data_IF_065723108227
#
_entry.id   IF_065723108227
#
_cell.length_a   1.000
_cell.length_b   1.000
_cell.length_c   1.000
_cell.angle_alpha   90.00
_cell.angle_beta   90.00
_cell.angle_gamma   90.00
#
_symmetry.space_group_name_H-M   'P 1'
#
loop_
_entity.id
_entity.type
_entity.pdbx_description
1 polymer ?
#
# COMPACT_ATOMS: atom_id res chain seq x y z
N UNK A 1 -3.83 3.03 6.58
CA UNK A 1 -3.53 3.84 5.11
C UNK A 1 -4.58 4.18 4.32
N UNK A 2 -4.73 5.72 3.91
CA UNK A 2 -5.98 6.36 2.83
C UNK A 2 -5.34 5.79 1.42
N UNK A 3 -6.14 5.37 0.45
CA UNK A 3 -5.64 5.16 -1.24
C UNK A 3 -6.19 6.73 -1.56
N UNK A 4 -4.62 7.01 -2.62
CA UNK A 4 -5.35 8.16 -3.62
C UNK A 4 -5.00 7.50 -4.67
N UNK A 5 -6.14 7.93 -5.96
CA UNK A 5 -6.46 7.13 -7.15
C UNK A 5 -6.33 8.73 -8.06
N UNK A 6 -7.04 9.69 -7.70
CA UNK A 6 -7.83 10.59 -8.36
C UNK A 6 -7.32 12.10 -8.10
N UNK A 7 -6.95 11.78 -6.65
CA UNK A 7 -7.29 13.51 -6.10
C UNK A 7 -5.35 13.87 -5.62
N UNK A 8 -4.89 14.36 -7.28
CA UNK A 8 -3.20 14.58 -6.69
C UNK A 8 -2.94 15.66 -6.48
N UNK A 9 -3.66 16.25 -5.95
CA UNK A 9 -3.50 17.81 -4.95
C UNK A 9 -2.73 17.55 -3.85
N UNK A 10 -1.31 18.21 -3.35
CA UNK A 10 -0.65 17.82 -1.62
C UNK A 10 -1.63 18.01 -0.74
N UNK A 11 -2.64 18.86 -0.73
CA UNK A 11 -3.52 19.14 0.14
C UNK A 11 -4.08 18.18 1.04
N UNK A 12 -4.44 17.24 0.08
CA UNK A 12 -5.09 15.39 0.50
C UNK A 12 -4.30 14.68 1.78
N UNK A 13 -2.89 15.61 1.65
CA UNK A 13 -2.29 14.61 3.09
C UNK A 13 -2.61 15.42 4.27
N UNK A 14 -2.81 16.75 4.14
CA UNK A 14 -2.90 17.58 5.38
C UNK A 14 -4.55 16.82 6.06
N UNK A 15 -5.13 16.78 4.92
CA UNK A 15 -7.03 16.26 4.63
C UNK A 15 -6.84 15.08 6.27
N UNK A 16 -6.19 13.85 4.96
CA UNK A 16 -5.62 12.62 5.69
C UNK A 16 -4.86 12.42 7.01
N UNK A 17 -4.45 13.50 6.89
CA UNK A 17 -3.31 13.62 8.49
C UNK A 17 -4.64 14.00 9.12
N UNK A 18 -5.11 14.88 9.14
CA UNK A 18 -5.92 15.79 10.27
C UNK A 18 -7.34 14.42 10.12
N UNK A 19 -7.42 13.85 9.63
CA UNK A 19 -8.52 12.09 9.69
C UNK A 19 -8.22 11.28 10.28
N UNK A 20 -6.91 11.40 11.21
CA UNK A 20 -5.68 10.41 12.03
C UNK A 20 -5.35 9.33 11.27
N UNK A 21 -5.29 9.11 9.95
CA UNK A 21 -4.54 8.07 9.17
C UNK A 21 -2.99 8.38 9.36
N UNK A 22 -2.23 7.42 8.91
CA UNK A 22 -0.79 7.05 9.05
C UNK A 22 -0.38 6.88 8.11
N UNK A 23 -0.78 6.92 6.97
CA UNK A 23 0.41 6.39 5.94
C UNK A 23 -0.91 7.14 4.70
N UNK A 24 -0.05 7.09 3.51
CA UNK A 24 -1.36 7.82 2.03
C UNK A 24 -0.36 6.02 1.48
N UNK A 25 -1.60 5.38 0.76
CA UNK A 25 -1.31 4.46 -0.36
C UNK A 25 -1.76 5.29 -2.12
N UNK A 26 -0.58 4.99 -2.30
CA UNK A 26 -0.34 6.50 -4.04
C UNK A 26 -0.54 5.01 -5.05
N UNK A 27 -1.33 5.15 -5.58
CA UNK A 27 -2.10 4.46 -6.65
C UNK A 27 -1.34 4.44 -7.80
N UNK A 28 -0.38 4.15 -8.91
CA UNK A 28 -0.31 4.16 -10.33
C UNK A 28 -0.22 2.98 -10.85
N UNK A 29 -1.10 2.08 -10.04
CA UNK A 29 -1.61 0.64 -11.28
C UNK A 29 -3.19 1.40 -11.55
N UNK A 30 -3.46 0.75 -10.61
CA UNK A 30 -4.96 1.34 -10.80
C UNK A 30 -5.50 2.56 -10.96
N UNK A 31 -4.87 4.05 -11.00
CA UNK A 31 -5.41 4.92 -11.50
C UNK A 31 -4.74 5.94 -12.83
N UNK A 32 -4.88 7.45 -12.88
CA UNK A 32 -4.19 8.47 -13.99
C UNK A 32 -3.00 8.99 -13.21
N UNK A 33 -2.83 8.59 -12.19
CA UNK A 33 -1.31 9.55 -11.43
C UNK A 33 -0.38 9.22 -12.33
N UNK A 34 -0.10 10.25 -12.22
CA UNK A 34 2.10 10.05 -12.99
C UNK A 34 2.79 9.79 -11.57
N UNK A 35 3.71 9.58 -12.00
CA UNK A 35 5.41 9.41 -11.42
C UNK A 35 5.53 10.99 -10.13
N UNK A 36 5.30 12.26 -11.25
CA UNK A 36 5.43 13.75 -10.31
C UNK A 36 4.29 13.87 -9.52
N UNK A 37 2.91 13.23 -10.08
CA UNK A 37 1.97 13.03 -9.08
C UNK A 37 2.12 12.41 -7.87
N UNK A 38 2.63 11.57 -7.17
CA UNK A 38 2.95 10.45 -6.60
C UNK A 38 3.83 10.94 -5.97
N UNK A 39 5.37 11.52 -6.42
CA UNK A 39 6.25 12.47 -5.74
C UNK A 39 5.94 13.71 -5.30
N UNK A 40 4.63 14.78 -6.04
CA UNK A 40 4.18 15.68 -4.63
C UNK A 40 3.74 14.98 -4.07
N UNK A 41 2.79 14.06 -3.51
CA UNK A 41 2.07 13.24 -3.05
C UNK A 41 3.05 12.50 -1.63
N UNK A 42 4.40 12.49 -2.34
CA UNK A 42 4.93 11.41 -0.86
C UNK A 42 5.32 12.77 -0.42
N UNK A 43 5.82 13.77 -1.14
CA UNK A 43 6.81 14.91 -0.16
C UNK A 43 5.74 15.61 0.36
N UNK A 44 4.53 15.80 0.27
CA UNK A 44 3.53 16.28 0.91
C UNK A 44 3.35 15.78 2.43
N UNK A 45 2.78 14.12 2.02
CA UNK A 45 3.05 13.39 3.37
C UNK A 45 4.31 13.25 4.36
N UNK A 46 5.10 13.23 3.74
CA UNK A 46 6.46 13.82 5.09
C UNK A 46 6.26 14.65 5.30
N UNK A 47 6.21 16.10 5.26
CA UNK A 47 5.94 16.96 5.80
C UNK A 47 4.73 17.24 6.61
N UNK A 48 3.85 16.05 6.73
CA UNK A 48 2.66 16.34 8.00
C UNK A 48 2.83 15.24 8.24
N UNK A 49 4.12 14.38 8.39
CA UNK A 49 4.10 13.06 9.27
C UNK A 49 3.00 11.90 9.07
N UNK A 50 2.90 11.52 7.60
CA UNK A 50 2.25 11.01 7.13
C UNK A 50 3.63 9.98 6.07
N UNK A 51 3.34 8.19 6.57
CA UNK A 51 4.51 7.39 6.28
C UNK A 51 3.60 7.05 4.09
N UNK A 52 4.44 7.96 3.47
CA UNK A 52 3.86 7.59 1.35
C UNK A 52 4.38 6.15 1.10
N UNK A 53 3.32 5.09 1.05
CA UNK A 53 3.81 3.78 0.12
C UNK A 53 3.25 4.29 -1.73
N UNK A 54 3.59 3.88 -2.42
CA UNK A 54 3.30 3.68 -3.80
C UNK A 54 3.21 2.07 -4.36
N UNK A 55 2.15 2.32 -4.49
CA UNK A 55 1.62 0.97 -5.75
C UNK A 55 2.11 1.46 -6.88
N UNK A 56 3.02 0.14 -7.60
CA UNK A 56 3.64 0.95 -9.13
C UNK A 56 2.75 -0.25 -10.21
N UNK A 57 2.69 -0.31 -11.25
CA UNK A 57 2.41 -0.85 -12.02
C UNK A 57 3.26 -2.16 -12.46
N UNK A 58 2.21 -3.17 -12.11
CA UNK A 58 2.96 -4.54 -12.51
C UNK A 58 4.28 -4.81 -13.77
N UNK A 59 5.31 -4.79 -13.01
CA UNK A 59 6.38 -5.05 -14.39
C UNK A 59 7.41 -3.71 -14.65
N UNK A 60 6.67 -3.27 -13.69
CA UNK A 60 7.07 -1.79 -14.42
C UNK A 60 8.83 -1.07 -14.30
N UNK A 61 9.74 -2.02 -13.69
CA UNK A 61 11.14 -2.17 -14.01
C UNK A 61 11.49 -1.10 -12.64
N UNK A 62 13.24 -1.51 -12.64
CA UNK A 62 14.19 -0.38 -12.05
C UNK A 62 13.88 0.68 -11.71
N UNK A 63 14.01 1.26 -12.97
CA UNK A 63 14.03 2.61 -13.04
C UNK A 63 12.92 3.58 -12.98
N UNK A 64 11.72 2.52 -13.27
CA UNK A 64 10.38 3.43 -12.06
C UNK A 64 10.82 3.09 -10.91
N UNK A 65 10.61 2.33 -10.31
CA UNK A 65 10.65 2.12 -8.92
C UNK A 65 11.97 3.56 -8.30
N UNK A 66 12.89 3.07 -9.03
CA UNK A 66 14.02 4.16 -8.50
C UNK A 66 13.36 5.57 -8.09
N UNK A 67 12.64 6.27 -9.65
CA UNK A 67 12.17 7.30 -9.14
C UNK A 67 10.95 7.96 -8.80
N UNK A 68 10.42 6.40 -8.23
CA UNK A 68 9.41 6.59 -6.98
C UNK A 68 9.98 6.66 -5.68
N UNK A 69 11.14 6.32 -5.72
CA UNK A 69 11.89 5.86 -4.07
C UNK A 69 12.75 7.70 -4.41
N UNK A 70 12.87 7.87 -5.20
CA UNK A 70 14.05 9.32 -5.57
C UNK A 70 12.93 10.68 -5.25
N UNK A 71 11.30 10.05 -5.65
CA UNK A 71 10.46 11.12 -5.25
C UNK A 71 9.68 11.43 -3.87
N UNK A 72 10.21 10.29 -2.65
CA UNK A 72 10.30 10.54 -1.39
C UNK A 72 9.00 9.33 -0.98
N UNK A 73 8.89 8.17 -1.71
CA UNK A 73 7.92 7.07 -0.82
C UNK A 73 8.89 6.28 0.09
N UNK A 74 8.64 6.68 0.41
CA UNK A 74 9.14 5.15 1.82
C UNK A 74 9.30 4.04 1.87
N UNK A 75 8.35 3.46 0.76
CA UNK A 75 8.01 1.80 0.39
C UNK A 75 7.40 2.33 -1.22
N UNK A 76 7.34 0.98 -1.28
CA UNK A 76 7.28 0.21 -3.08
C UNK A 76 6.10 -0.93 -2.43
N UNK A 77 5.06 -0.91 -3.21
CA UNK A 77 3.78 -1.94 -3.32
C UNK A 77 4.02 -2.65 -4.42
N UNK A 78 4.51 -3.53 -4.51
CA UNK A 78 4.41 -4.34 -6.00
C UNK A 78 3.06 -5.49 -5.94
N UNK A 79 2.70 -5.41 -6.85
CA UNK A 79 1.16 -6.25 -7.31
C UNK A 79 1.67 -7.70 -7.61
N UNK A 80 0.89 -8.07 -8.03
CA UNK A 80 1.13 -9.63 -8.69
C UNK A 80 2.16 -10.68 -8.07
N UNK A 81 2.67 -10.20 -7.08
CA UNK A 81 4.15 -11.10 -6.52
C UNK A 81 3.61 -12.56 -5.89
N UNK A 82 3.95 -13.81 -7.29
CA UNK A 82 3.56 -14.82 -6.69
C UNK A 82 4.61 -15.93 -6.87
N UNK A 83 5.77 -15.51 -6.82
CA UNK A 83 6.67 -16.61 -6.76
C UNK A 83 7.81 -16.04 -6.22
N UNK A 84 9.13 -16.45 -5.43
CA UNK A 84 9.70 -16.53 -4.73
C UNK A 84 10.42 -14.96 -5.79
N UNK A 85 10.75 -15.52 -7.11
CA UNK A 85 11.75 -14.90 -7.78
C UNK A 85 11.28 -13.96 -8.12
N UNK A 86 9.43 -13.46 -7.91
CA UNK A 86 8.95 -12.06 -8.17
C UNK A 86 9.42 -11.10 -6.68
N UNK A 87 9.21 -11.49 -5.27
CA UNK A 87 9.59 -10.97 -4.46
C UNK A 87 11.20 -10.46 -4.17
N UNK A 88 12.35 -11.69 -4.94
CA UNK A 88 13.68 -11.39 -4.68
C UNK A 88 13.33 -10.09 -6.22
N UNK A 89 13.75 -9.54 -7.01
CA UNK A 89 12.92 -8.95 -8.13
C UNK A 89 12.91 -7.73 -7.33
N UNK A 90 11.22 -7.50 -6.47
CA UNK A 90 10.98 -6.52 -5.65
C UNK A 90 11.99 -5.86 -4.83
N UNK A 91 12.61 -6.96 -4.03
CA UNK A 91 13.60 -6.24 -2.85
C UNK A 91 14.79 -5.57 -4.12
N UNK A 92 15.51 -6.61 -5.30
CA UNK A 92 16.68 -6.17 -5.75
C UNK A 92 16.09 -4.72 -6.51
N UNK A 93 15.26 -4.42 -7.03
CA UNK A 93 14.91 -3.28 -7.61
C UNK A 93 14.91 -2.01 -6.84
N UNK A 94 14.78 -2.02 -4.82
CA UNK A 94 13.81 -1.55 -3.82
C UNK A 94 15.37 -0.95 -3.67
N UNK A 95 15.98 -2.18 -3.12
CA UNK A 95 17.47 -1.54 -2.30
C UNK A 95 18.51 -1.36 -3.21
N UNK A 96 19.63 -0.28 -2.25
CA UNK A 96 20.84 -0.21 -3.04
C UNK A 96 21.87 -1.42 -2.55
N UNK A 97 23.11 -1.38 -3.75
CA UNK A 97 24.01 -2.65 -3.59
C UNK A 97 24.34 -2.87 -1.93
N UNK A 98 24.76 -3.74 -1.23
CA UNK A 98 24.63 -5.13 -1.97
C UNK A 98 23.50 -5.87 -1.88
N UNK A 99 22.54 -5.01 -1.05
CA UNK A 99 21.05 -5.88 -1.13
C UNK A 99 20.68 -5.51 -2.44
N UNK A 100 20.68 -4.85 -3.10
CA UNK A 100 20.09 -4.52 -4.57
C UNK A 100 20.59 -3.83 -5.70
N UNK A 101 19.88 -3.25 -6.44
CA UNK A 101 20.47 -3.17 -7.92
C UNK A 101 20.29 -1.06 -7.99
N UNK A 102 19.61 -1.14 -6.70
CA UNK A 102 19.13 0.68 -7.12
C UNK A 102 20.23 1.53 -7.43
N UNK A 103 20.19 2.60 -8.06
CA UNK A 103 21.14 3.97 -8.35
C UNK A 103 20.67 4.78 -7.44
N UNK A 104 22.26 4.92 -6.83
CA UNK A 104 22.52 6.07 -6.24
C UNK A 104 22.26 7.44 -6.51
N UNK A 105 21.52 8.23 -5.70
CA UNK A 105 21.50 9.83 -5.82
C UNK A 105 21.47 10.66 -4.61
N UNK A 106 21.49 11.98 -4.24
CA UNK A 106 21.66 12.72 -2.81
C UNK A 106 20.06 13.59 -2.77
N UNK A 107 20.42 13.92 -1.79
CA UNK A 107 19.60 15.01 -1.66
C UNK A 107 18.03 14.34 -2.14
N UNK A 108 17.74 13.21 -1.12
CA UNK A 108 16.53 12.84 -1.54
C UNK A 108 15.11 13.78 -0.40
N UNK A 109 14.06 13.50 -0.70
CA UNK A 109 12.77 14.15 -0.34
C UNK A 109 12.91 13.66 1.44
N UNK A 110 13.18 12.28 1.77
CA UNK A 110 12.92 11.31 3.12
C UNK A 110 14.60 12.09 4.35
N UNK A 111 15.49 12.63 3.34
CA UNK A 111 16.03 13.22 3.70
C UNK A 111 16.09 15.21 4.45
N UNK A 112 14.59 15.80 3.78
CA UNK A 112 14.43 16.74 3.59
C UNK A 112 15.45 17.56 2.52
N UNK A 113 15.91 16.99 1.44
CA UNK A 113 16.69 17.44 0.73
C UNK A 113 18.07 18.18 0.87
N UNK A 114 18.36 17.59 2.28
CA UNK A 114 19.50 17.76 2.88
C UNK A 114 20.92 17.28 2.00
N UNK A 115 21.90 17.45 1.79
CA UNK A 115 23.33 16.59 1.79
C UNK A 115 23.55 15.71 3.06
N UNK A 116 23.29 14.48 2.78
CA UNK A 116 24.05 13.85 3.59
C UNK A 116 25.05 12.93 2.91
N UNK A 117 25.87 11.67 3.78
CA UNK A 117 26.82 11.13 3.65
C UNK A 117 26.06 9.84 2.69
N UNK A 118 26.96 9.03 1.15
CA UNK A 118 26.37 8.23 0.64
C UNK A 118 26.04 7.16 1.59
N UNK A 119 27.48 6.93 2.53
CA UNK A 119 26.90 5.95 3.64
C UNK A 119 25.54 5.89 4.55
N UNK A 120 25.26 7.00 4.73
CA UNK A 120 23.94 7.33 5.37
C UNK A 120 22.95 7.32 4.55
N UNK A 121 22.70 7.77 2.88
CA UNK A 121 22.10 6.81 1.98
C UNK A 121 21.78 5.73 1.63
N UNK A 122 22.88 5.22 1.52
CA UNK A 122 22.89 3.82 1.78
C UNK A 122 22.05 2.82 2.46
N UNK A 123 22.42 3.75 4.20
CA UNK A 123 22.24 2.63 5.07
C UNK A 123 20.63 2.91 5.85
N UNK A 124 20.39 4.02 5.37
CA UNK A 124 18.60 4.36 5.45
C UNK A 124 17.70 3.99 4.59
N UNK A 125 18.29 4.18 3.33
CA UNK A 125 18.17 3.78 2.39
C UNK A 125 17.34 2.34 1.94
N UNK A 126 18.21 1.09 2.71
CA UNK A 126 18.38 -0.01 3.09
C UNK A 126 17.39 -0.88 3.82
N UNK A 127 17.50 -0.19 5.32
CA UNK A 127 16.43 0.07 6.43
C UNK A 127 15.01 0.29 5.59
N UNK A 128 14.15 -0.64 6.42
CA UNK A 128 12.43 -1.25 5.78
C UNK A 128 12.22 0.28 6.60
N UNK A 129 12.57 1.74 7.35
CA UNK A 129 11.99 2.66 7.01
C UNK A 129 12.31 3.53 5.41
N UNK A 130 13.04 3.37 5.04
CA UNK A 130 13.91 3.91 3.99
C UNK A 130 12.98 3.48 2.33
N UNK A 131 12.76 2.20 2.18
CA UNK A 131 12.63 1.95 1.66
C UNK A 131 11.22 0.17 1.53
N UNK A 132 10.76 0.32 2.91
CA UNK A 132 9.48 -1.06 2.99
C UNK A 132 9.36 -1.60 1.12
N UNK A 133 9.94 -2.62 1.35
CA UNK A 133 9.33 -3.90 0.20
C UNK A 133 7.91 -4.52 1.09
N UNK A 134 6.78 -4.08 0.46
CA UNK A 134 5.58 -4.18 0.42
C UNK A 134 5.17 -5.53 -1.10
N UNK A 135 4.63 -6.96 -0.85
CA UNK A 135 4.90 -7.78 -1.85
C UNK A 135 2.82 -8.33 -1.25
N UNK A 136 2.15 -7.97 -2.75
CA UNK A 136 0.96 -7.83 -2.64
C UNK A 136 0.40 -9.91 -3.13
N UNK A 137 -0.42 -10.57 -2.37
CA UNK A 137 -0.17 -11.59 -2.24
C UNK A 137 -2.27 -12.16 -2.39
N UNK A 138 -2.57 -11.60 -4.51
CA UNK A 138 -3.67 -11.77 -4.86
C UNK A 138 -3.92 -13.01 -5.47
N UNK A 139 -3.61 -14.25 -5.35
CA UNK A 139 -4.26 -15.42 -6.01
C UNK A 139 -3.29 -16.67 -5.18
N UNK A 140 -4.24 -17.71 -5.38
CA UNK A 140 -4.19 -19.03 -5.06
C UNK A 140 -2.26 -19.60 -5.30
N UNK A 141 -1.79 -19.19 -5.93
CA UNK A 141 -0.24 -19.14 -6.16
C UNK A 141 0.45 -18.51 -5.42
N UNK A 142 -0.08 -17.41 -5.39
CA UNK A 142 0.88 -16.67 -4.19
C UNK A 142 0.91 -17.26 -3.13
N UNK A 143 -0.26 -17.07 -2.53
CA UNK A 143 -1.23 -17.94 -0.74
C UNK A 143 -0.35 -19.22 -0.66
N UNK A 144 -0.58 -20.67 -1.74
CA UNK A 144 0.88 -21.55 -1.63
C UNK A 144 2.19 -21.04 -1.45
N UNK A 145 2.76 -20.35 -1.60
CA UNK A 145 4.20 -19.76 -2.10
C UNK A 145 4.19 -18.70 -0.49
N UNK A 146 2.90 -18.37 0.09
CA UNK A 146 3.11 -16.95 0.61
C UNK A 146 4.60 -17.16 2.13
N UNK A 147 4.74 -18.50 2.44
CA UNK A 147 5.77 -18.56 3.54
C UNK A 147 7.31 -18.66 2.62
N UNK A 148 7.51 -19.34 1.83
CA UNK A 148 8.70 -19.04 0.77
C UNK A 148 9.25 -17.55 0.45
N UNK A 149 7.83 -16.80 0.46
CA UNK A 149 7.92 -15.34 -0.42
C UNK A 149 8.25 -14.61 0.99
N UNK A 150 7.39 -14.89 1.94
CA UNK A 150 7.99 -14.32 3.41
C UNK A 150 9.38 -14.39 4.18
N UNK A 151 9.83 -15.38 3.29
CA UNK A 151 11.65 -15.95 3.82
C UNK A 151 12.26 -15.30 3.47
N UNK A 152 11.94 -14.46 1.92
CA UNK A 152 12.78 -13.98 1.62
C UNK A 152 13.50 -12.95 2.14
N UNK A 153 14.74 -12.27 2.21
CA UNK A 153 15.68 -11.02 3.15
C UNK A 153 15.12 -9.93 2.15
N UNK A 154 14.52 -8.89 3.09
CA UNK A 154 14.51 -7.71 2.26
C UNK A 154 12.87 -7.35 2.19
N UNK A 155 11.86 -8.62 2.30
CA UNK A 155 10.52 -8.90 2.37
C UNK A 155 10.40 -7.86 3.44
N UNK A 156 9.44 -6.97 3.58
CA UNK A 156 8.86 -6.41 4.57
C UNK A 156 7.63 -7.07 5.45
N UNK A 157 6.77 -6.95 3.89
CA UNK A 157 5.23 -6.83 4.24
C UNK A 157 4.85 -8.01 3.49
N UNK A 158 3.65 -8.94 3.90
CA UNK A 158 2.87 -9.24 3.23
C UNK A 158 1.33 -8.61 2.89
N UNK A 159 1.19 -7.92 1.57
CA UNK A 159 -0.10 -7.25 1.77
C UNK A 159 -0.76 -8.04 0.66
N UNK A 160 -2.07 -8.24 1.21
CA UNK A 160 -3.28 -9.18 0.54
C UNK A 160 -3.56 -8.12 0.08
N UNK A 161 -4.26 -8.23 -1.47
CA UNK A 161 -5.00 -7.55 -2.57
C UNK A 161 -6.27 -8.46 -2.59
N UNK A 162 -7.59 -8.25 -1.98
CA UNK A 162 -8.63 -8.76 -1.13
C UNK A 162 -9.61 -8.94 -2.59
N UNK A 163 -9.51 -8.32 -3.47
CA UNK A 163 -10.23 -8.31 -4.84
C UNK A 163 -9.97 -9.61 -5.87
N UNK A 164 -8.47 -8.95 -6.07
CA UNK A 164 -8.05 -10.61 -7.26
C UNK A 164 -8.27 -11.55 -6.62
N UNK A 165 -7.45 -11.54 -5.19
CA UNK A 165 -7.82 -13.21 -4.01
C UNK A 165 -8.94 -13.53 -4.79
N UNK A 166 -10.21 -12.71 -4.28
CA UNK A 166 -11.73 -13.13 -4.05
C UNK A 166 -11.92 -13.85 -5.71
N UNK A 167 -11.54 -12.89 -6.62
CA UNK A 167 -11.97 -13.80 -8.15
C UNK A 167 -11.17 -14.81 -8.45
N UNK A 168 -9.33 -14.97 -8.13
CA UNK A 168 -9.23 -15.94 -8.39
C UNK A 168 -9.50 -17.44 -7.75
N UNK A 169 -9.93 -17.21 -6.53
CA UNK A 169 -10.35 -18.33 -5.90
C UNK A 169 -12.01 -18.14 -5.98
N UNK A 170 -12.47 -17.72 -7.21
CA UNK A 170 -13.99 -18.12 -7.87
C UNK A 170 -15.02 -17.68 -6.89
N UNK A 171 -14.69 -16.56 -6.09
CA UNK A 171 -15.80 -15.96 -5.24
C UNK A 171 -15.71 -14.45 -5.03
N UNK A 172 -15.96 -13.74 -6.78
CA UNK A 172 -15.69 -12.09 -6.80
C UNK A 172 -16.39 -11.54 -5.46
N UNK A 173 -16.03 -10.31 -4.76
CA UNK A 173 -16.41 -9.80 -3.91
C UNK A 173 -17.04 -10.78 -2.18
N UNK A 174 -16.61 -11.54 -1.73
CA UNK A 174 -17.49 -12.42 -1.14
C UNK A 174 -15.90 -13.02 -0.07
N UNK A 175 -15.80 -12.18 0.66
CA UNK A 175 -14.61 -12.20 1.48
C UNK A 175 -14.83 -12.91 3.22
N UNK A 176 -16.33 -13.29 2.86
CA UNK A 176 -16.52 -14.56 4.38
C UNK A 176 -16.37 -15.91 3.86
N UNK A 177 -15.97 -15.93 3.20
CA UNK A 177 -15.98 -17.80 2.52
C UNK A 177 -14.84 -18.40 3.41
N UNK A 178 -14.95 -19.29 3.42
CA UNK A 178 -14.21 -20.40 3.92
C UNK A 178 -12.76 -20.35 3.26
N UNK A 179 -13.05 -20.49 2.00
CA UNK A 179 -11.76 -20.47 1.32
C UNK A 179 -11.14 -19.47 1.41
N UNK A 180 -11.56 -18.19 1.00
CA UNK A 180 -11.17 -16.92 1.55
C UNK A 180 -10.24 -16.80 2.92
N UNK A 181 -10.94 -16.91 4.14
CA UNK A 181 -10.62 -17.18 5.71
C UNK A 181 -9.36 -18.13 5.62
N UNK A 182 -9.54 -19.34 4.99
CA UNK A 182 -8.16 -20.11 4.97
C UNK A 182 -6.92 -19.95 3.76
N UNK A 183 -7.24 -18.48 3.34
CA UNK A 183 -6.16 -17.77 2.04
C UNK A 183 -5.38 -16.72 3.05
N UNK A 184 -5.86 -16.18 4.08
CA UNK A 184 -5.72 -15.34 5.02
C UNK A 184 -5.31 -15.60 6.10
N UNK A 185 -5.22 -16.84 6.52
CA UNK A 185 -4.62 -17.32 7.63
C UNK A 185 -3.63 -18.20 7.59
N UNK A 186 -3.31 -18.73 6.39
CA UNK A 186 -1.86 -19.44 5.61
C UNK A 186 -0.66 -18.12 5.71
N UNK A 187 -1.29 -17.24 4.99
CA UNK A 187 -0.34 -15.40 4.75
C UNK A 187 -0.34 -15.04 5.89
N UNK A 188 -0.88 -14.98 7.35
CA UNK A 188 -0.71 -14.67 8.25
C UNK A 188 0.10 -15.38 9.03
N UNK A 189 0.12 -16.87 8.98
CA UNK A 189 1.30 -17.72 9.57
C UNK A 189 2.27 -17.65 9.46
N UNK A 190 2.83 -17.55 7.74
CA UNK A 190 3.95 -17.19 6.85
C UNK A 190 4.65 -15.88 7.78
N UNK A 191 3.94 -14.77 7.59
CA UNK A 191 3.84 -13.39 8.35
C UNK A 191 4.58 -13.58 9.43
N UNK A 192 3.84 -14.10 10.69
CA UNK A 192 4.50 -14.92 11.95
C UNK A 192 5.34 -15.63 12.47
N UNK A 193 6.00 -16.25 11.13
CA UNK A 193 7.15 -17.27 11.24
C UNK A 193 8.40 -16.57 10.79
N UNK A 194 8.05 -15.71 10.14
CA UNK A 194 9.36 -14.67 8.91
C UNK A 194 9.40 -13.47 9.41
N UNK A 195 8.58 -12.93 10.80
CA UNK A 195 8.66 -11.61 11.34
C UNK A 195 8.35 -10.40 10.53
N UNK A 196 7.32 -11.33 9.44
CA UNK A 196 6.46 -10.09 8.10
C UNK A 196 5.81 -9.14 9.28
N UNK A 197 5.35 -8.12 8.36
CA UNK A 197 3.77 -7.44 8.56
C UNK A 197 2.94 -8.17 7.65
N UNK A 198 1.73 -8.64 8.15
CA UNK A 198 0.54 -8.76 7.53
C UNK A 198 -0.04 -7.46 7.21
N UNK A 199 -0.34 -7.39 5.83
CA UNK A 199 -1.41 -6.28 5.42
C UNK A 199 -2.27 -6.78 4.75
N UNK A 200 -3.48 -5.64 4.70
CA UNK A 200 -4.72 -6.18 4.16
C UNK A 200 -5.26 -4.63 3.01
N UNK A 201 -5.52 -5.04 1.47
CA UNK A 201 -6.49 -3.66 0.74
C UNK A 201 -7.28 -4.58 0.10
N UNK A 202 -8.25 -3.62 -0.31
CA UNK A 202 -9.60 -4.04 -0.80
C UNK A 202 -11.00 -4.39 -0.41
N UNK A 203 -10.96 -4.54 1.34
CA UNK A 203 -12.00 -4.77 1.71
C UNK A 203 -12.33 -3.72 2.46
N UNK A 204 -13.05 -2.46 2.31
CA UNK A 204 -13.46 -1.28 2.79
C UNK A 204 -14.60 -1.48 3.95
N UNK A 205 -16.00 -1.81 3.15
CA UNK A 205 -17.59 -1.43 4.26
C UNK A 205 -17.99 -2.71 4.77
N UNK A 206 -16.74 -3.51 5.53
CA UNK A 206 -17.15 -5.10 6.19
C UNK A 206 -16.30 -4.71 7.66
N UNK A 207 -16.53 -4.13 8.72
CA UNK A 207 -16.07 -4.29 9.98
C UNK A 207 -15.45 -5.07 10.47
N UNK A 208 -16.68 -6.61 10.35
CA UNK A 208 -16.32 -7.65 10.94
C UNK A 208 -15.10 -8.47 10.53
N UNK A 209 -15.11 -7.99 8.68
CA UNK A 209 -13.91 -8.90 8.64
C UNK A 209 -12.35 -8.40 8.54
N UNK A 210 -12.56 -6.74 8.90
CA UNK A 210 -11.36 -6.37 8.98
C UNK A 210 -11.05 -6.04 10.63
N UNK A 211 -11.89 -6.07 11.59
CA UNK A 211 -11.88 -6.72 13.16
C UNK A 211 -11.37 -7.68 13.09
N UNK A 212 -11.57 -9.35 12.81
CA UNK A 212 -11.17 -10.03 12.61
C UNK A 212 -9.44 -10.01 11.97
N UNK A 213 -8.98 -9.54 10.71
CA UNK A 213 -8.02 -9.57 10.09
C UNK A 213 -6.84 -8.75 11.09
N UNK A 214 -7.59 -8.16 12.05
CA UNK A 214 -6.60 -6.89 13.03
C UNK A 214 -6.47 -7.52 14.06
N UNK A 215 -7.78 -7.93 14.28
CA UNK A 215 -7.74 -8.73 16.04
C UNK A 215 -7.03 -10.02 16.30
N UNK A 216 -7.16 -11.16 15.08
CA UNK A 216 -7.10 -12.25 15.36
C UNK A 216 -5.73 -12.84 14.47
N UNK A 217 -5.64 -11.77 13.12
CA UNK A 217 -4.59 -12.30 12.15
C UNK A 217 -3.16 -11.66 12.53
N UNK A 218 -3.30 -10.57 13.72
CA UNK A 218 -2.59 -9.58 13.39
C UNK A 218 -2.13 -8.68 12.81
N UNK A 219 -2.90 -8.21 11.63
CA UNK A 219 -2.68 -7.17 10.40
C UNK A 219 -2.63 -5.76 11.38
N UNK A 220 -1.26 -4.88 10.56
CA UNK A 220 -0.51 -3.99 11.17
C UNK A 220 -0.67 -3.13 10.22
N UNK A 221 -1.37 -3.08 9.12
CA UNK A 221 -1.87 -2.20 7.87
C UNK A 221 -2.55 -2.55 7.33
N UNK A 222 -3.73 -1.35 7.51
CA UNK A 222 -4.97 -1.84 6.46
C UNK A 222 -5.21 -0.42 5.58
N UNK A 223 -5.40 -1.04 4.20
CA UNK A 223 -5.84 0.32 3.72
C UNK A 223 -7.48 0.43 3.71
N UNK A 224 -7.75 1.59 4.86
CA UNK A 224 -8.83 1.65 4.72
C UNK A 224 -10.07 2.13 3.94
N UNK A 225 -9.35 3.20 3.31
CA UNK A 225 -10.93 3.47 2.38
C UNK A 225 -9.91 4.63 1.47
N UNK A 226 -10.39 4.33 0.15
CA UNK A 226 -9.53 5.48 -1.10
C UNK A 226 -10.93 6.93 -1.03
N UNK A 227 -9.98 7.81 -1.80
CA UNK A 227 -10.34 8.93 -2.31
C UNK A 227 -11.88 9.16 -3.02
N UNK A 228 -11.72 8.22 -4.10
CA UNK A 228 -12.82 7.83 -5.07
C UNK A 228 -14.04 7.78 -4.35
N UNK A 229 -14.18 6.72 -3.38
CA UNK A 229 -14.87 5.75 -2.46
C UNK A 229 -15.65 7.24 -1.65
N UNK A 230 -14.75 7.81 -1.02
CA UNK A 230 -14.82 9.18 -0.28
C UNK A 230 -16.05 10.14 -0.74
N UNK A 231 -15.51 10.30 -1.77
CA UNK A 231 -15.87 11.44 -2.25
C UNK A 231 -17.47 11.09 -3.05
N UNK A 232 -17.89 9.99 -3.36
CA UNK A 232 -18.79 9.07 -4.06
C UNK A 232 -20.42 9.28 -2.63
N UNK A 233 -19.36 8.89 -2.14
CA UNK A 233 -20.39 8.42 -1.01
C UNK A 233 -21.11 10.06 0.18
N UNK A 234 -19.83 10.56 0.13
CA UNK A 234 -20.00 11.85 0.47
C UNK A 234 -20.67 12.94 -0.18
N UNK A 235 -20.93 12.93 -1.39
CA UNK A 235 -21.42 13.64 -2.29
C UNK A 235 -23.17 12.84 -2.07
N UNK A 236 -22.81 11.94 -2.30
CA UNK A 236 -24.37 11.09 -2.36
C UNK A 236 -25.18 11.51 -0.95
N UNK A 237 -24.73 11.50 0.13
CA UNK A 237 -25.16 11.59 1.50
C UNK A 237 -25.34 13.30 1.71
N UNK A 238 -24.49 14.51 1.59
CA UNK A 238 -24.87 15.53 1.04
C UNK A 238 -26.10 15.66 0.48
N UNK A 239 -26.21 15.20 -0.95
CA UNK A 239 -27.44 15.19 -1.31
C UNK A 239 -28.97 15.02 -1.10
N UNK A 240 -28.89 13.60 -0.20
CA UNK A 240 -29.90 13.06 0.28
C UNK A 240 -30.60 13.95 1.56
N UNK A 241 -29.09 14.40 2.07
CA UNK A 241 -29.62 15.38 3.75
C UNK A 241 -30.61 16.43 3.15
N UNK A 242 -30.15 17.24 1.92
CA UNK A 242 -31.09 18.25 1.37
C UNK A 242 -32.38 17.74 0.77
N UNK A 243 -32.41 16.59 -0.11
CA UNK A 243 -33.98 15.86 -0.45
C UNK A 243 -34.99 15.73 0.84
N UNK A 244 -34.16 15.43 1.75
CA UNK A 244 -35.06 14.84 3.27
C UNK A 244 -35.46 16.50 3.45
N UNK A 245 -34.86 17.44 3.84
CA UNK A 245 -35.21 18.20 4.25
C UNK A 245 -35.95 19.16 3.51
N UNK A 246 -36.44 18.71 2.13
CA UNK A 246 -37.37 19.58 1.28
C UNK A 246 -38.30 18.98 1.37
N UNK A 247 -38.45 17.66 1.41
CA UNK A 247 -39.77 16.70 1.40
C UNK A 247 -40.56 16.98 2.89
N UNK A 248 -39.62 17.53 4.05
CA UNK A 248 -40.32 17.41 5.47
C UNK A 248 -40.83 19.17 5.22
N UNK A 249 -40.16 20.29 4.71
CA UNK A 249 -40.93 21.38 4.54
C UNK A 249 -41.61 21.17 3.51
N UNK A 250 -42.27 20.20 2.85
CA UNK A 250 -43.31 20.96 2.01
C UNK A 250 -44.60 19.54 2.45
N UNK A 251 -44.37 18.82 3.79
CA UNK A 251 -45.75 18.73 4.50
C UNK A 251 -45.94 19.11 5.84
#
# INVERSE_FOLDING_TARGET
AFGVKVMAHPTIATLVKNAGYDSLFIDLEHSNLSISDASILSHASLNVGLTPFVRVPHQCGNGFVQRVLDGGAMGVIFPHVSTVEDAKAAVSISKYPPQGVRSMTGQLPIFNLEAVPQTTVIAEGNAPSGSTVLVMIEDGRAVANADAIAAVPGVDVLLIGSNDLAVDLGAPGAFATPQFRSALEAVAAACARHAKILALAGIYDQPETQGWVVRTLGAKYLLCQQDTAVVASGAASALRAVELNVEKSAS
#
